data_IF_592533948687
#
_entry.id   IF_592533948687
#
_cell.length_a   1.000
_cell.length_b   1.000
_cell.length_c   1.000
_cell.angle_alpha   90.00
_cell.angle_beta   90.00
_cell.angle_gamma   90.00
#
_symmetry.space_group_name_H-M   'P 1'
#
loop_
_entity.id
_entity.type
_entity.pdbx_description
1 polymer ?
#
# COMPACT_ATOMS: atom_id res chain seq x y z
N UNK A 1 -16.73 0.80 -3.67
CA UNK A 1 -15.53 1.08 -4.69
C UNK A 1 -16.23 -0.22 -5.87
N UNK A 2 -16.83 0.64 -6.81
CA UNK A 2 -17.13 -0.59 -7.94
C UNK A 2 -15.03 -1.08 -8.42
N UNK A 3 -15.51 -2.50 -8.27
CA UNK A 3 -14.08 -2.93 -8.64
C UNK A 3 -14.22 -2.99 -10.12
N UNK A 4 -14.41 -2.63 -11.07
CA UNK A 4 -14.32 -2.55 -12.59
C UNK A 4 -12.51 -3.34 -13.03
N UNK A 5 -12.96 -4.50 -13.41
CA UNK A 5 -11.69 -5.48 -13.69
C UNK A 5 -10.64 -4.49 -14.47
N UNK A 6 -9.41 -4.10 -13.85
CA UNK A 6 -8.57 -3.14 -14.45
C UNK A 6 -8.19 -3.26 -15.74
N UNK A 7 -7.81 -4.54 -16.34
CA UNK A 7 -7.32 -4.85 -17.56
C UNK A 7 -8.77 -4.42 -18.95
N UNK A 8 -9.92 -4.02 -17.91
CA UNK A 8 -11.34 -3.95 -19.15
C UNK A 8 -10.72 -2.26 -19.21
N UNK A 9 -10.64 -1.43 -18.24
CA UNK A 9 -10.44 -0.49 -17.96
C UNK A 9 -9.17 0.53 -19.05
N UNK A 10 -8.01 0.08 -18.87
CA UNK A 10 -6.85 0.21 -19.11
C UNK A 10 -6.80 0.20 -20.84
N UNK A 11 -7.43 -1.26 -21.12
CA UNK A 11 -8.15 -1.41 -22.59
C UNK A 11 -8.79 -0.38 -23.37
N UNK A 12 -10.08 0.06 -22.36
CA UNK A 12 -10.86 0.62 -23.24
C UNK A 12 -9.76 2.13 -23.25
N UNK A 13 -9.21 2.55 -22.40
CA UNK A 13 -8.42 3.93 -22.67
C UNK A 13 -7.34 3.60 -23.56
N UNK A 14 -6.67 2.69 -23.93
CA UNK A 14 -5.73 2.36 -24.77
C UNK A 14 -6.28 2.84 -26.12
N UNK A 15 -7.87 2.07 -26.23
CA UNK A 15 -8.79 2.17 -27.72
C UNK A 15 -9.06 3.54 -28.08
N UNK A 16 -9.36 4.41 -26.77
CA UNK A 16 -9.69 5.53 -26.78
C UNK A 16 -8.83 6.79 -27.12
N UNK A 17 -7.48 6.77 -26.84
CA UNK A 17 -6.66 7.25 -27.20
C UNK A 17 -6.12 6.46 -28.52
N UNK A 18 -6.01 5.87 -28.81
CA UNK A 18 -5.62 5.17 -30.37
C UNK A 18 -6.66 5.62 -31.34
N UNK A 19 -7.84 5.83 -31.02
CA UNK A 19 -8.71 6.32 -31.96
C UNK A 19 -8.75 7.59 -31.89
N UNK A 20 -8.64 8.42 -30.69
CA UNK A 20 -7.96 9.92 -31.33
C UNK A 20 -6.79 10.42 -31.87
N UNK A 21 -5.73 9.32 -31.68
CA UNK A 21 -4.64 9.36 -32.74
C UNK A 21 -5.30 9.44 -33.95
N UNK A 22 -5.67 7.88 -34.51
CA UNK A 22 -5.83 8.30 -35.48
C UNK A 22 -7.10 9.01 -36.43
N UNK A 23 -7.79 9.98 -35.57
CA UNK A 23 -9.09 10.33 -35.98
C UNK A 23 -8.07 12.15 -36.29
N UNK A 24 -6.85 12.46 -35.25
CA UNK A 24 -6.13 13.56 -35.59
C UNK A 24 -5.53 13.27 -36.72
N UNK A 25 -4.98 12.29 -36.96
CA UNK A 25 -4.01 12.12 -37.86
C UNK A 25 -4.89 12.03 -39.45
N UNK A 26 -5.83 11.30 -39.67
CA UNK A 26 -6.63 11.29 -40.72
C UNK A 26 -7.38 12.66 -41.06
N UNK A 27 -7.30 13.84 -40.00
CA UNK A 27 -7.66 15.46 -39.94
C UNK A 27 -6.60 16.12 -40.64
N UNK A 28 -5.03 15.58 -40.80
CA UNK A 28 -4.31 15.87 -41.80
C UNK A 28 -2.99 16.78 -40.66
N UNK A 29 -3.46 16.19 -39.51
CA UNK A 29 -2.58 17.19 -38.47
C UNK A 29 -1.23 16.37 -38.13
N UNK A 30 -0.47 17.44 -37.91
CA UNK A 30 1.34 16.95 -38.05
C UNK A 30 1.24 15.47 -36.72
N UNK A 31 2.45 15.09 -36.94
CA UNK A 31 2.07 13.64 -35.76
C UNK A 31 2.73 13.84 -34.56
N UNK A 32 3.08 15.04 -34.67
CA UNK A 32 3.39 15.37 -32.61
C UNK A 32 1.90 16.34 -32.69
N UNK A 33 1.26 16.64 -32.88
CA UNK A 33 -0.29 17.12 -32.90
C UNK A 33 -1.00 15.52 -32.04
N UNK A 34 -0.83 14.86 -32.94
CA UNK A 34 -1.78 13.73 -33.31
C UNK A 34 -1.26 12.84 -32.00
N UNK A 35 0.25 12.85 -31.68
CA UNK A 35 0.45 12.17 -30.30
C UNK A 35 0.20 12.75 -28.87
N UNK A 36 -0.25 14.15 -29.29
CA UNK A 36 -0.47 14.45 -27.73
C UNK A 36 -1.46 14.48 -26.69
N UNK A 37 -2.39 13.65 -27.19
CA UNK A 37 -3.25 12.53 -26.17
C UNK A 37 -2.43 11.85 -25.23
N UNK A 38 -1.64 11.08 -25.80
CA UNK A 38 -0.58 9.91 -25.46
C UNK A 38 0.73 11.09 -24.38
N UNK A 39 1.30 12.24 -24.46
CA UNK A 39 2.00 13.36 -23.70
C UNK A 39 1.22 13.54 -22.54
N UNK A 40 0.21 13.93 -22.65
CA UNK A 40 -0.57 14.47 -21.78
C UNK A 40 -1.45 13.66 -20.74
N UNK A 41 -1.67 12.08 -21.04
CA UNK A 41 -1.76 10.99 -20.15
C UNK A 41 -0.88 11.11 -19.53
N UNK A 42 0.77 11.06 -20.46
CA UNK A 42 1.89 10.40 -19.17
C UNK A 42 2.10 11.73 -17.86
N UNK A 43 2.27 12.79 -18.53
CA UNK A 43 2.15 13.76 -17.73
C UNK A 43 1.26 13.38 -16.76
N UNK A 44 -0.41 13.44 -17.00
CA UNK A 44 -1.54 13.76 -15.50
C UNK A 44 -0.69 12.34 -15.12
N UNK A 45 -0.20 11.24 -15.19
CA UNK A 45 -0.11 9.81 -14.63
C UNK A 45 1.21 10.32 -14.19
N UNK A 46 2.33 10.82 -14.23
CA UNK A 46 3.85 11.32 -13.88
C UNK A 46 3.26 12.26 -12.33
N UNK A 47 2.65 12.99 -12.67
CA UNK A 47 1.76 14.20 -10.95
C UNK A 47 1.19 13.02 -10.64
N UNK A 48 0.25 12.57 -10.60
CA UNK A 48 -0.17 11.13 -10.04
C UNK A 48 0.50 10.17 -9.05
N UNK A 49 1.65 9.95 -9.66
CA UNK A 49 3.04 9.16 -9.14
C UNK A 49 3.41 10.01 -7.87
N UNK A 50 4.10 11.17 -8.18
CA UNK A 50 4.53 12.10 -7.13
C UNK A 50 3.78 11.85 -6.42
N UNK A 51 2.68 12.60 -6.32
CA UNK A 51 1.31 12.32 -5.00
C UNK A 51 1.21 12.10 -4.43
N UNK A 52 1.27 10.21 -4.75
CA UNK A 52 0.94 8.81 -4.16
C UNK A 52 2.60 8.56 -3.49
N UNK A 53 3.78 8.86 -4.22
CA UNK A 53 4.92 8.70 -3.53
C UNK A 53 5.14 9.38 -2.16
N UNK A 54 4.96 11.21 -2.31
CA UNK A 54 4.39 11.81 -1.27
C UNK A 54 3.77 11.24 -0.29
N UNK A 55 2.70 11.02 -0.13
CA UNK A 55 1.37 10.01 0.34
C UNK A 55 2.26 9.05 1.01
N UNK A 56 2.84 7.46 0.29
CA UNK A 56 3.51 6.89 0.88
C UNK A 56 4.73 6.87 1.53
N UNK A 57 5.19 7.88 1.53
CA UNK A 57 6.69 8.50 2.34
C UNK A 57 5.90 8.38 3.66
N UNK A 58 5.05 9.52 3.67
CA UNK A 58 4.07 9.70 5.33
C UNK A 58 3.82 8.81 5.51
N UNK A 59 3.26 7.50 5.32
CA UNK A 59 2.85 6.26 6.01
C UNK A 59 3.80 5.56 6.54
N UNK A 60 5.19 5.55 5.22
CA UNK A 60 6.47 4.82 5.80
C UNK A 60 6.85 5.51 7.35
N UNK A 61 6.87 6.47 6.97
CA UNK A 61 7.73 7.54 8.24
C UNK A 61 6.43 7.46 9.77
N UNK A 62 5.18 7.03 9.59
CA UNK A 62 4.01 6.61 10.63
C UNK A 62 4.56 5.56 11.17
N UNK A 63 5.03 4.18 10.34
CA UNK A 63 5.22 3.10 10.92
C UNK A 63 6.24 3.05 11.53
N UNK A 64 7.59 3.87 10.99
CA UNK A 64 8.94 3.88 11.94
C UNK A 64 8.54 4.64 13.38
N UNK A 65 7.99 5.45 13.18
CA UNK A 65 7.41 6.00 14.37
C UNK A 65 6.42 5.04 15.55
N UNK A 66 6.18 4.55 14.96
CA UNK A 66 5.23 3.07 16.26
C UNK A 66 6.05 2.39 16.72
N UNK A 67 7.04 1.93 15.86
CA UNK A 67 7.98 0.68 16.37
C UNK A 67 8.53 1.07 18.11
N UNK A 68 8.78 2.06 18.41
CA UNK A 68 9.15 2.48 19.85
C UNK A 68 8.10 2.46 20.73
N UNK A 69 6.77 2.75 19.80
CA UNK A 69 5.92 3.19 21.32
C UNK A 69 5.08 1.65 21.68
N UNK A 70 5.10 0.81 20.76
CA UNK A 70 4.46 -0.54 20.93
C UNK A 70 5.65 -0.88 22.19
N UNK A 71 6.85 -0.80 22.22
CA UNK A 71 7.90 -1.45 22.79
C UNK A 71 7.41 -0.84 24.86
N UNK A 72 6.75 0.27 24.86
CA UNK A 72 7.06 1.03 26.07
C UNK A 72 5.63 0.79 26.70
N UNK A 73 4.21 0.38 26.44
CA UNK A 73 3.24 -0.16 26.76
C UNK A 73 3.58 -1.19 28.01
N UNK A 74 3.20 -0.54 29.70
CA UNK A 74 3.16 -1.68 30.44
C UNK A 74 1.99 -1.71 31.12
N UNK A 75 0.90 -2.50 31.48
CA UNK A 75 -0.48 -1.91 32.42
C UNK A 75 -0.80 -3.27 32.56
N UNK A 76 -1.42 -2.79 34.21
CA UNK A 76 -2.31 -4.14 34.78
C UNK A 76 -3.61 -4.81 33.94
N UNK A 77 -3.99 -5.73 34.70
CA UNK A 77 -4.80 -6.87 33.99
C UNK A 77 -5.64 -6.70 32.66
N UNK A 78 -6.30 -5.53 32.95
CA UNK A 78 -7.44 -4.77 32.49
C UNK A 78 -7.11 -4.10 31.54
N UNK A 79 -5.99 -3.45 31.62
CA UNK A 79 -5.19 -2.80 30.73
C UNK A 79 -3.95 -3.77 29.82
N UNK A 80 -4.02 -4.96 30.22
CA UNK A 80 -3.97 -5.81 29.13
C UNK A 80 -4.18 -6.61 28.78
N UNK A 81 -5.71 -6.91 28.56
CA UNK A 81 -6.93 -7.25 28.17
C UNK A 81 -7.16 -5.94 26.21
N UNK A 82 -7.76 -4.31 27.23
CA UNK A 82 -7.86 -3.69 26.33
C UNK A 82 -6.63 -3.35 24.85
N UNK A 83 -5.44 -3.84 25.65
CA UNK A 83 -4.35 -3.72 24.84
C UNK A 83 -3.85 -4.90 23.51
N UNK A 84 -4.33 -6.13 24.16
CA UNK A 84 -5.07 -7.77 23.22
C UNK A 84 -5.72 -6.93 21.72
N UNK A 85 -6.91 -6.46 22.45
CA UNK A 85 -7.91 -5.82 22.05
C UNK A 85 -7.31 -4.85 20.23
N UNK A 86 -6.71 -3.61 21.01
CA UNK A 86 -6.02 -2.88 20.27
C UNK A 86 -5.03 -3.19 19.34
N UNK A 87 -4.18 -4.25 19.47
CA UNK A 87 -3.23 -5.07 18.98
C UNK A 87 -4.00 -5.80 17.39
N UNK A 88 -5.02 -6.43 17.88
CA UNK A 88 -5.84 -7.20 16.69
C UNK A 88 -6.00 -5.74 16.33
N UNK A 89 -6.74 -5.00 16.63
CA UNK A 89 -7.34 -4.07 15.25
C UNK A 89 -6.70 -3.44 14.62
N UNK A 90 -5.20 -2.85 15.28
CA UNK A 90 -4.20 -2.61 14.80
C UNK A 90 -3.50 -3.25 13.77
N UNK A 91 -3.46 -4.66 14.05
CA UNK A 91 -2.85 -5.72 13.15
C UNK A 91 -3.67 -5.59 11.79
N UNK A 92 -4.91 -5.35 12.04
CA UNK A 92 -5.61 -6.01 11.03
C UNK A 92 -5.76 -4.24 10.06
N UNK A 93 -5.86 -3.40 10.47
CA UNK A 93 -5.74 -2.26 9.81
C UNK A 93 -4.32 -2.32 9.02
N UNK A 94 -3.13 -2.86 9.91
CA UNK A 94 -2.01 -2.70 8.85
C UNK A 94 -2.03 -3.63 7.50
N UNK A 95 -2.63 -4.84 8.01
CA UNK A 95 -3.02 -5.70 6.91
C UNK A 95 -3.55 -5.30 5.83
N UNK A 96 -4.73 -4.94 5.97
CA UNK A 96 -5.97 -3.58 5.07
C UNK A 96 -4.56 -2.91 4.11
N UNK A 97 -3.83 -2.13 5.06
CA UNK A 97 -2.77 -1.09 4.34
C UNK A 97 -2.12 -1.70 3.44
N UNK A 98 -1.07 -2.99 3.78
CA UNK A 98 -0.42 -3.65 3.37
C UNK A 98 -1.10 -4.41 1.72
N UNK A 99 -2.44 -4.85 1.84
CA UNK A 99 -3.33 -5.42 1.00
C UNK A 99 -3.11 -4.16 -0.50
N UNK A 100 -3.87 -2.90 0.09
CA UNK A 100 -3.99 -1.77 -0.64
C UNK A 100 -2.74 -1.61 -1.41
N UNK A 101 -1.58 -1.58 -0.63
CA UNK A 101 -0.03 -1.14 -1.03
C UNK A 101 0.10 -1.90 -2.39
N UNK A 102 -0.34 -3.24 -1.94
CA UNK A 102 0.23 -4.49 -3.06
C UNK A 102 -0.85 -3.97 -4.15
N UNK A 103 -2.20 -4.27 -4.38
CA UNK A 103 -3.01 -4.05 -5.28
C UNK A 103 -2.43 -2.25 -5.82
N UNK A 104 -1.67 -1.51 -5.32
CA UNK A 104 -0.99 -0.07 -5.95
C UNK A 104 -0.26 -0.07 -7.14
N UNK A 105 0.98 -1.34 -6.48
CA UNK A 105 2.07 -2.14 -7.15
C UNK A 105 1.16 -2.30 -8.26
N UNK A 106 0.49 -3.48 -8.48
CA UNK A 106 0.04 -4.40 -9.58
C UNK A 106 -1.01 -2.86 -10.33
N UNK A 107 -1.63 -2.04 -10.11
CA UNK A 107 -2.44 -0.73 -11.01
C UNK A 107 -0.71 0.17 -11.71
N UNK A 108 0.39 0.27 -11.10
CA UNK A 108 1.40 0.97 -11.52
C UNK A 108 2.12 -0.26 -12.36
N UNK A 109 2.06 -1.09 -12.46
CA UNK A 109 2.62 -2.20 -13.59
C UNK A 109 1.45 -2.46 -14.76
N UNK A 110 0.47 -2.30 -14.82
CA UNK A 110 -0.86 -2.34 -15.24
C UNK A 110 -0.62 -1.22 -16.57
N UNK A 111 -0.68 0.09 -15.81
CA UNK A 111 -0.39 1.40 -16.61
C UNK A 111 0.59 1.48 -17.29
N UNK A 112 2.27 0.72 -16.82
CA UNK A 112 3.40 0.75 -17.23
C UNK A 112 3.20 0.08 -19.15
N UNK A 113 2.30 -1.53 -18.60
CA UNK A 113 1.57 -2.21 -19.85
C UNK A 113 1.02 -0.99 -20.79
N UNK A 114 0.39 -0.56 -20.07
CA UNK A 114 -0.62 0.53 -21.32
C UNK A 114 0.18 1.29 -22.07
N UNK A 115 1.13 2.23 -21.60
CA UNK A 115 1.90 2.81 -22.23
C UNK A 115 2.91 2.33 -23.38
N UNK A 116 3.15 1.10 -22.92
CA UNK A 116 3.75 0.12 -23.55
C UNK A 116 3.14 -0.11 -25.01
N UNK A 117 1.78 -0.93 -24.67
CA UNK A 117 0.89 -1.02 -25.71
C UNK A 117 0.51 0.23 -26.55
N UNK A 118 0.45 1.56 -25.90
CA UNK A 118 0.46 2.68 -26.98
C UNK A 118 1.86 3.12 -27.72
N UNK A 119 2.54 2.44 -27.80
CA UNK A 119 3.89 2.26 -28.22
C UNK A 119 5.17 3.80 -28.09
N UNK A 120 4.75 4.00 -26.56
CA UNK A 120 5.39 4.84 -25.81
C UNK A 120 6.18 4.85 -24.68
N UNK A 121 7.25 5.17 -24.71
CA UNK A 121 8.50 4.93 -23.64
C UNK A 121 8.63 6.23 -23.26
N UNK A 122 9.01 6.53 -21.79
CA UNK A 122 9.52 7.83 -21.11
C UNK A 122 10.41 7.55 -20.15
N UNK A 123 11.84 8.17 -20.15
CA UNK A 123 12.57 7.85 -18.73
C UNK A 123 12.52 8.19 -17.60
N UNK A 124 11.65 9.77 -17.65
CA UNK A 124 11.04 10.12 -16.51
C UNK A 124 9.76 9.66 -15.70
N UNK A 125 9.19 8.34 -16.52
CA UNK A 125 8.04 7.80 -16.17
C UNK A 125 8.38 6.89 -15.70
N UNK A 126 9.25 5.91 -16.08
CA UNK A 126 9.89 4.79 -15.15
C UNK A 126 10.75 5.08 -14.18
N UNK A 127 11.36 5.56 -14.37
CA UNK A 127 11.69 6.72 -13.21
C UNK A 127 11.06 6.59 -11.74
N UNK A 128 9.99 7.18 -12.12
CA UNK A 128 9.51 7.41 -10.85
C UNK A 128 8.20 5.79 -10.44
N UNK A 129 7.93 5.43 -11.79
CA UNK A 129 7.32 3.92 -11.73
C UNK A 129 8.24 3.15 -10.68
N UNK A 130 9.83 3.11 -11.15
CA UNK A 130 10.10 2.09 -10.04
C UNK A 130 10.59 3.18 -8.77
N UNK A 131 10.66 4.49 -8.65
CA UNK A 131 10.24 5.01 -7.17
C UNK A 131 9.22 4.72 -5.97
N UNK A 132 8.07 4.70 -6.84
CA UNK A 132 6.66 4.26 -6.41
C UNK A 132 6.58 3.16 -5.50
N UNK A 133 7.24 1.46 -6.41
CA UNK A 133 7.50 0.84 -5.92
C UNK A 133 8.59 0.50 -5.11
N UNK A 134 9.61 0.95 -5.15
CA UNK A 134 10.49 0.94 -4.02
C UNK A 134 9.90 1.29 -2.59
N UNK A 135 9.43 2.59 -2.84
CA UNK A 135 8.54 3.13 -1.41
C UNK A 135 7.73 2.29 -1.01
N UNK A 136 6.70 1.37 -2.14
CA UNK A 136 5.79 0.48 -1.60
C UNK A 136 6.20 -0.52 -0.87
N UNK A 137 7.48 -1.38 -1.34
CA UNK A 137 8.32 -2.36 -1.01
C UNK A 137 8.55 -1.97 0.36
N UNK A 138 9.45 -1.08 0.65
CA UNK A 138 9.74 -0.99 1.80
C UNK A 138 8.54 -0.69 3.19
N UNK A 139 7.68 -0.18 2.33
CA UNK A 139 6.56 0.06 3.31
C UNK A 139 5.92 -1.21 3.86
N UNK A 140 5.53 -2.15 3.05
CA UNK A 140 5.43 -3.02 3.23
C UNK A 140 6.32 -3.94 4.01
N UNK A 141 7.39 -3.95 3.87
CA UNK A 141 8.33 -4.61 5.27
C UNK A 141 8.27 -3.74 5.80
N UNK A 142 8.43 -2.49 6.53
CA UNK A 142 7.81 -1.61 7.65
C UNK A 142 6.60 -2.36 8.01
N UNK A 143 5.73 -2.50 7.61
CA UNK A 143 4.28 -2.75 8.05
C UNK A 143 3.96 -4.35 8.36
N UNK A 144 5.06 -5.04 7.71
CA UNK A 144 5.36 -6.40 8.43
C UNK A 144 5.79 -6.80 9.41
N UNK A 145 6.70 -6.20 9.40
CA UNK A 145 7.89 -6.02 10.96
C UNK A 145 6.75 -5.35 12.21
N UNK A 146 6.09 -4.46 11.60
CA UNK A 146 5.06 -3.95 12.46
C UNK A 146 4.41 -5.13 13.54
N UNK A 147 3.96 -6.11 12.32
CA UNK A 147 2.60 -6.64 12.72
C UNK A 147 3.49 -7.94 13.42
N UNK A 148 4.79 -8.08 13.50
CA UNK A 148 5.44 -9.09 13.91
C UNK A 148 6.10 -9.03 15.34
N UNK A 149 5.83 -7.71 15.39
CA UNK A 149 6.22 -6.81 16.88
C UNK A 149 5.40 -6.66 17.43
N UNK A 150 3.66 -6.65 17.47
CA UNK A 150 2.22 -6.67 17.84
C UNK A 150 2.43 -8.00 17.85
N UNK A 151 2.72 -9.28 17.15
CA UNK A 151 2.52 -10.80 17.48
C UNK A 151 3.23 -10.96 18.72
N UNK A 152 4.18 -10.77 18.69
CA UNK A 152 5.27 -11.25 19.95
C UNK A 152 5.18 -10.45 20.91
N UNK A 153 4.15 -9.18 21.21
CA UNK A 153 3.82 -8.46 21.96
C UNK A 153 2.37 -9.47 22.78
N UNK A 154 1.66 -9.57 22.19
CA UNK A 154 0.09 -10.79 22.19
C UNK A 154 0.84 -11.81 23.07
N UNK A 155 1.50 -12.04 22.31
CA UNK A 155 2.56 -13.80 22.91
C UNK A 155 2.83 -13.47 24.30
N UNK A 156 3.48 -12.37 24.29
CA UNK A 156 4.38 -12.40 25.96
C UNK A 156 2.74 -11.66 26.74
N UNK A 157 2.00 -10.96 26.47
CA UNK A 157 0.71 -10.94 27.54
C UNK A 157 -0.13 -11.60 27.64
N UNK A 158 -0.16 -12.90 26.64
CA UNK A 158 -1.13 -14.26 27.03
C UNK A 158 -0.14 -14.76 27.96
N UNK A 159 1.20 -14.91 27.64
CA UNK A 159 1.49 -15.56 28.42
C UNK A 159 1.91 -15.56 29.99
N UNK A 160 1.89 -13.98 30.19
CA UNK A 160 1.76 -13.83 31.54
C UNK A 160 0.38 -13.50 32.11
N UNK A 161 -0.72 -13.30 31.56
CA UNK A 161 -1.87 -13.75 32.17
C UNK A 161 -1.91 -15.21 32.94
N UNK A 162 -1.36 -16.12 31.67
CA UNK A 162 -1.54 -17.46 32.06
C UNK A 162 -1.50 -17.80 32.92
N UNK A 163 0.66 -17.64 32.94
CA UNK A 163 0.86 -17.61 34.47
C UNK A 163 -0.01 -17.28 36.02
N UNK A 164 -0.40 -15.71 36.19
CA UNK A 164 -0.85 -15.45 36.42
C UNK A 164 -2.70 -16.38 37.41
N UNK A 165 -3.25 -16.50 35.89
CA UNK A 165 -4.10 -17.79 36.52
C UNK A 165 -3.30 -19.01 37.00
N UNK A 166 -2.83 -19.76 36.49
CA UNK A 166 -2.41 -20.74 36.85
C UNK A 166 -1.61 -20.52 38.54
N UNK A 167 -1.00 -19.63 38.48
CA UNK A 167 -0.84 -19.07 40.38
C UNK A 167 -2.04 -18.80 41.25
N UNK A 168 -3.14 -18.04 40.41
CA UNK A 168 -4.04 -18.13 41.62
C UNK A 168 -5.19 -19.25 41.57
N UNK A 169 -5.57 -20.23 40.58
CA UNK A 169 -5.68 -21.37 41.10
C UNK A 169 -4.96 -22.73 41.67
N UNK A 170 -3.61 -22.34 41.75
CA UNK A 170 -2.87 -23.26 42.86
C UNK A 170 -3.10 -22.58 44.47
N UNK A 171 -3.03 -21.20 44.61
CA UNK A 171 -3.43 -20.84 45.45
C UNK A 171 -4.74 -21.29 45.91
N UNK A 172 -5.95 -20.98 45.17
CA UNK A 172 -7.56 -21.22 45.56
C UNK A 172 -7.10 -23.09 45.78
N UNK A 173 -6.62 -23.81 45.13
CA UNK A 173 -6.61 -25.32 45.72
C UNK A 173 -5.54 -25.24 46.95
N UNK A 174 -5.13 -24.27 47.43
CA UNK A 174 -4.18 -24.67 48.57
C UNK A 174 -4.92 -23.82 50.04
N UNK A 175 -5.96 -23.28 49.71
CA UNK A 175 -6.83 -22.51 50.49
C UNK A 175 -8.22 -23.78 50.87
#
# INVERSE_FOLDING_TARGET
MPHLPIGTSARRLVESVQKLERTLSGAGLPHFVSRMPVWWLCWQYCRMLDQKIARMKRIAHKFERWGPAIRRISPTAQEKMEMLDLDHSMRADIEFTKTTMLELRDYCEDIGRMFAQLGYESAGLKRRQTAFIEVLETSCALASYMQEALTRHDETVLALLRAEADATSAAAARA
#
